data_IF_727886315775
#
_entry.id   IF_727886315775
#
_cell.length_a   1.000
_cell.length_b   1.000
_cell.length_c   1.000
_cell.angle_alpha   90.00
_cell.angle_beta   90.00
_cell.angle_gamma   90.00
#
_symmetry.space_group_name_H-M   'P 1'
#
loop_
_entity.id
_entity.type
_entity.pdbx_description
1 polymer ?
#
# COMPACT_ATOMS: atom_id res chain seq x y z
N UNK A 1 -2.69 10.94 -2.53
CA UNK A 1 -1.34 11.42 -3.72
C UNK A 1 -1.19 10.26 -4.81
N UNK A 2 -0.84 10.63 -5.60
CA UNK A 2 -0.68 9.45 -6.56
C UNK A 2 0.55 8.39 -6.28
N UNK A 3 0.68 7.24 -6.61
CA UNK A 3 0.91 6.06 -6.42
C UNK A 3 1.46 5.22 -7.59
N UNK A 4 2.18 4.86 -7.96
CA UNK A 4 2.69 3.83 -9.41
C UNK A 4 3.03 2.70 -8.64
N UNK A 5 2.20 1.36 -9.05
CA UNK A 5 3.17 0.25 -8.60
C UNK A 5 4.29 -0.73 -10.23
N UNK A 6 5.10 -0.56 -9.83
CA UNK A 6 5.83 -1.33 -11.03
C UNK A 6 6.32 -3.19 -10.66
N UNK A 7 5.63 -3.35 -11.42
CA UNK A 7 6.12 -5.19 -11.27
C UNK A 7 7.24 -5.39 -12.38
N UNK A 8 7.80 -6.03 -11.76
CA UNK A 8 8.70 -6.58 -13.06
C UNK A 8 9.96 -8.22 -12.55
N UNK A 9 10.06 -8.85 -13.62
CA UNK A 9 10.38 -10.04 -13.81
C UNK A 9 11.69 -10.60 -14.00
N UNK A 10 12.31 -10.72 -13.51
CA UNK A 10 13.67 -10.71 -13.86
C UNK A 10 14.47 -12.24 -14.09
N UNK A 11 15.68 -12.24 -15.06
CA UNK A 11 15.83 -13.90 -15.42
C UNK A 11 16.34 -14.66 -14.36
N UNK A 12 16.93 -13.81 -13.46
CA UNK A 12 17.80 -14.57 -11.96
C UNK A 12 17.43 -13.65 -10.77
N UNK A 13 17.52 -14.41 -9.62
CA UNK A 13 17.06 -14.38 -8.27
C UNK A 13 18.21 -12.85 -7.93
N UNK A 14 17.27 -12.06 -7.31
CA UNK A 14 18.28 -10.64 -7.07
C UNK A 14 18.33 -10.57 -5.34
N UNK A 15 17.91 -11.37 -4.54
CA UNK A 15 17.62 -11.19 -3.09
C UNK A 15 17.02 -12.47 -2.60
N UNK A 16 17.42 -12.80 -1.18
CA UNK A 16 17.03 -13.66 -0.40
C UNK A 16 15.68 -13.14 0.33
N UNK A 17 15.92 -12.13 0.48
CA UNK A 17 14.94 -11.36 1.68
C UNK A 17 13.47 -11.23 1.54
N UNK A 18 12.90 -12.01 2.62
CA UNK A 18 11.23 -12.24 2.56
C UNK A 18 10.48 -11.46 3.04
N UNK A 19 10.80 -9.91 3.13
CA UNK A 19 9.82 -9.16 3.73
C UNK A 19 9.83 -7.77 2.80
N UNK A 20 8.85 -6.60 3.25
CA UNK A 20 8.91 -5.38 2.38
C UNK A 20 9.96 -4.71 2.76
N UNK A 21 10.82 -3.93 1.90
CA UNK A 21 11.57 -2.94 2.42
C UNK A 21 11.74 -1.63 1.96
N UNK A 22 11.82 -0.78 2.73
CA UNK A 22 12.10 0.86 2.90
C UNK A 22 13.15 1.44 2.01
N UNK A 23 13.00 2.06 0.82
CA UNK A 23 14.18 2.78 0.37
C UNK A 23 14.53 4.49 0.42
N UNK A 24 15.65 4.48 0.43
CA UNK A 24 16.38 5.96 0.79
C UNK A 24 16.08 6.57 -0.43
N UNK A 25 16.05 6.15 -1.91
CA UNK A 25 15.80 6.36 -3.41
C UNK A 25 14.82 7.47 -3.68
N UNK A 26 15.45 8.28 -4.24
CA UNK A 26 14.06 9.51 -4.24
C UNK A 26 13.20 9.41 -5.74
N UNK A 27 13.01 7.64 -5.69
CA UNK A 27 11.83 7.64 -7.28
C UNK A 27 11.24 6.28 -6.41
N UNK A 28 12.17 5.42 -5.61
CA UNK A 28 11.23 3.86 -5.15
C UNK A 28 11.37 4.11 -3.59
N UNK A 29 9.75 4.68 -3.06
CA UNK A 29 9.38 4.12 -1.51
C UNK A 29 9.66 3.16 -0.74
N UNK A 30 8.82 2.12 -1.40
CA UNK A 30 8.99 0.52 -0.98
C UNK A 30 9.14 -0.52 -2.01
N UNK A 31 9.63 -1.36 -1.90
CA UNK A 31 9.81 -2.71 -2.83
C UNK A 31 9.37 -3.70 -2.23
N UNK A 32 9.48 -5.20 -2.70
CA UNK A 32 9.56 -6.56 -2.20
C UNK A 32 9.83 -7.20 -3.17
N UNK A 33 10.66 -8.48 -3.03
CA UNK A 33 10.48 -9.48 -3.97
C UNK A 33 9.14 -10.81 -3.72
N UNK A 34 8.32 -10.34 -4.57
CA UNK A 34 7.11 -11.08 -4.11
C UNK A 34 7.17 -12.51 -4.73
N UNK A 35 8.38 -13.08 -5.64
CA UNK A 35 8.75 -14.63 -5.22
C UNK A 35 9.06 -15.03 -4.15
N UNK A 36 9.76 -14.42 -2.91
CA UNK A 36 9.39 -14.66 -1.62
C UNK A 36 8.95 -14.50 -0.55
N UNK A 37 7.95 -13.44 -0.88
CA UNK A 37 7.21 -13.21 -0.15
C UNK A 37 5.77 -13.64 -0.49
N UNK A 38 5.25 -14.03 -1.70
CA UNK A 38 4.33 -14.19 -1.50
C UNK A 38 4.08 -16.25 -2.75
N UNK A 39 3.41 -16.34 -1.70
CA UNK A 39 3.01 -18.30 -2.65
C UNK A 39 2.81 -18.27 -3.77
N UNK A 40 2.21 -17.05 -4.64
CA UNK A 40 1.55 -17.25 -5.57
C UNK A 40 2.45 -17.02 -7.03
N UNK A 41 3.62 -16.27 -6.60
CA UNK A 41 4.69 -16.07 -7.58
C UNK A 41 6.41 -16.70 -6.96
N UNK A 42 6.02 -17.48 -6.09
CA UNK A 42 7.13 -18.49 -5.48
C UNK A 42 8.32 -19.10 -6.22
N UNK A 43 9.32 -18.44 -6.37
CA UNK A 43 10.51 -18.84 -7.45
C UNK A 43 11.54 -19.06 -7.09
N UNK A 44 12.44 -20.09 -6.46
CA UNK A 44 14.13 -20.15 -6.26
C UNK A 44 14.89 -19.37 -6.91
N UNK A 45 14.42 -19.48 -8.50
CA UNK A 45 15.51 -18.94 -9.32
C UNK A 45 15.60 -17.32 -10.32
N UNK A 46 14.36 -16.88 -9.73
CA UNK A 46 13.55 -16.14 -10.43
C UNK A 46 13.29 -14.66 -9.60
N UNK A 47 13.64 -13.71 -9.42
CA UNK A 47 12.85 -12.31 -8.18
C UNK A 47 11.53 -12.20 -9.79
N UNK A 48 10.85 -11.66 -9.37
CA UNK A 48 9.78 -11.02 -9.04
C UNK A 48 9.70 -9.77 -8.02
N UNK A 49 10.05 -8.60 -9.05
CA UNK A 49 10.08 -7.02 -7.37
C UNK A 49 8.64 -6.94 -8.10
N UNK A 50 8.03 -6.70 -6.89
CA UNK A 50 7.32 -5.41 -6.72
C UNK A 50 7.56 -3.95 -6.03
N UNK A 51 7.54 -2.65 -6.59
CA UNK A 51 8.11 -1.38 -6.67
C UNK A 51 7.10 -0.76 -6.44
N UNK A 52 7.34 0.48 -4.98
CA UNK A 52 6.20 1.42 -5.22
C UNK A 52 6.79 2.75 -5.37
N UNK A 53 6.62 3.51 -6.26
CA UNK A 53 6.31 5.11 -5.94
C UNK A 53 5.75 5.46 -5.85
N UNK A 54 6.36 6.66 -4.37
CA UNK A 54 5.22 7.37 -4.05
C UNK A 54 5.97 8.45 -3.03
N UNK A 55 5.90 9.80 -3.44
CA UNK A 55 4.39 10.43 -4.49
C UNK A 55 5.17 10.30 -5.42
N UNK A 56 4.50 10.00 -6.49
CA UNK A 56 4.25 10.08 -8.05
C UNK A 56 4.06 10.72 -8.65
N UNK A 57 3.77 11.87 -7.63
CA UNK A 57 3.15 13.04 -8.86
C UNK A 57 3.95 14.03 -10.41
N UNK A 58 5.28 13.90 -10.31
CA UNK A 58 6.19 13.81 -11.30
C UNK A 58 6.40 12.48 -12.47
N UNK A 59 5.56 11.67 -12.06
CA UNK A 59 5.81 10.51 -12.84
C UNK A 59 4.56 9.98 -13.37
N UNK A 60 3.58 10.14 -12.93
CA UNK A 60 2.14 10.04 -13.56
C UNK A 60 1.65 10.07 -14.78
N UNK A 61 2.38 10.93 -15.11
CA UNK A 61 1.53 11.45 -16.77
C UNK A 61 2.87 10.85 -17.59
N UNK A 62 4.01 10.10 -17.31
CA UNK A 62 5.44 9.52 -18.41
C UNK A 62 4.77 8.60 -18.71
N UNK A 63 5.29 7.92 -19.27
CA UNK A 63 5.06 6.83 -20.64
C UNK A 63 5.61 5.39 -19.74
N UNK A 64 4.93 4.17 -19.81
CA UNK A 64 5.61 2.94 -18.77
C UNK A 64 6.93 2.83 -19.13
N UNK A 65 7.50 2.98 -20.53
CA UNK A 65 9.17 2.41 -20.96
C UNK A 65 9.54 3.79 -19.72
N UNK A 66 9.69 5.02 -19.94
CA UNK A 66 10.14 6.05 -19.34
C UNK A 66 10.38 5.62 -17.45
N UNK A 67 8.96 5.10 -16.84
CA UNK A 67 9.02 4.76 -15.38
C UNK A 67 9.79 3.08 -15.19
N UNK A 68 9.96 2.73 -16.37
CA UNK A 68 10.52 1.45 -15.91
C UNK A 68 11.93 1.56 -16.41
N UNK A 69 12.52 2.31 -17.22
CA UNK A 69 13.56 2.65 -17.18
C UNK A 69 14.55 3.50 -15.87
N UNK A 70 13.86 4.43 -15.61
CA UNK A 70 13.59 5.43 -14.58
C UNK A 70 13.96 4.26 -13.14
N UNK A 71 13.04 3.31 -13.03
CA UNK A 71 13.05 2.03 -11.89
C UNK A 71 14.21 1.18 -11.74
N UNK A 72 14.45 1.02 -13.43
CA UNK A 72 15.94 0.16 -13.26
C UNK A 72 17.03 0.88 -12.95
N UNK A 73 17.00 1.98 -13.54
CA UNK A 73 18.27 2.87 -12.67
C UNK A 73 18.49 3.24 -11.50
N UNK A 74 17.71 2.76 -10.51
CA UNK A 74 17.40 2.87 -9.46
C UNK A 74 17.69 1.10 -8.33
N UNK A 75 17.42 0.54 -9.53
CA UNK A 75 17.63 -0.77 -8.89
C UNK A 75 19.13 -1.46 -9.40
N UNK A 76 19.50 -0.87 -10.24
CA UNK A 76 21.25 -1.01 -10.22
C UNK A 76 22.02 0.04 -9.30
N UNK A 77 21.47 0.57 -8.46
CA UNK A 77 21.78 1.37 -7.40
C UNK A 77 22.02 0.55 -6.34
N UNK A 78 20.67 -0.15 -6.20
CA UNK A 78 20.58 -1.05 -4.88
C UNK A 78 20.93 -2.15 -5.39
N UNK A 79 21.05 -3.00 -6.12
CA UNK A 79 21.87 -4.24 -6.60
C UNK A 79 22.74 -4.22 -7.49
N UNK A 80 23.91 -3.27 -7.28
CA UNK A 80 24.93 -2.91 -7.85
C UNK A 80 25.64 -4.55 -8.78
N UNK A 81 25.43 -5.98 -7.97
CA UNK A 81 26.21 -6.95 -8.09
C UNK A 81 25.38 -8.05 -9.30
N UNK A 82 23.87 -7.24 -9.58
CA UNK A 82 23.25 -7.91 -10.28
C UNK A 82 22.82 -7.28 -11.69
N UNK A 83 23.30 -6.16 -11.86
CA UNK A 83 23.52 -5.31 -13.15
C UNK A 83 24.72 -4.88 -13.85
N UNK A 84 26.12 -4.94 -13.22
CA UNK A 84 27.22 -5.07 -14.05
C UNK A 84 27.52 -6.40 -14.32
N UNK A 85 29.06 -6.43 -15.27
CA UNK A 85 29.88 -7.79 -15.67
C UNK A 85 29.07 -7.86 -16.72
N UNK A 86 29.61 -9.13 -17.26
CA UNK A 86 29.29 -9.86 -18.42
C UNK A 86 28.52 -10.57 -18.82
N UNK A 87 27.41 -10.36 -17.51
CA UNK A 87 26.28 -11.19 -17.39
C UNK A 87 25.17 -10.00 -16.76
N UNK A 88 24.88 -9.23 -17.05
CA UNK A 88 23.59 -8.32 -16.64
C UNK A 88 22.47 -9.09 -16.64
N UNK A 89 21.53 -8.64 -15.15
CA UNK A 89 20.20 -9.02 -15.14
C UNK A 89 19.44 -8.66 -16.51
N UNK A 90 18.49 -9.37 -16.74
CA UNK A 90 17.66 -9.32 -17.82
C UNK A 90 16.32 -9.10 -17.64
N UNK A 91 15.33 -8.37 -18.04
CA UNK A 91 14.15 -8.20 -17.88
C UNK A 91 13.09 -9.04 -18.69
N UNK A 92 12.73 -10.07 -18.06
CA UNK A 92 12.08 -10.93 -18.72
C UNK A 92 9.99 -10.31 -19.02
N UNK A 93 9.61 -9.63 -18.16
CA UNK A 93 8.36 -8.87 -18.51
C UNK A 93 8.28 -7.77 -17.09
N UNK A 94 7.23 -6.89 -17.96
CA UNK A 94 7.37 -5.66 -16.54
C UNK A 94 5.28 -5.41 -17.11
N UNK A 95 4.91 -5.04 -15.74
CA UNK A 95 3.92 -4.40 -15.47
C UNK A 95 3.63 -3.02 -14.73
N UNK A 96 2.94 -1.95 -15.39
CA UNK A 96 3.40 -0.78 -14.19
C UNK A 96 1.51 -0.21 -14.19
N UNK A 97 1.52 0.19 -13.03
CA UNK A 97 0.17 0.57 -12.57
C UNK A 97 0.14 1.85 -11.98
N UNK A 98 -1.04 2.78 -12.88
CA UNK A 98 -1.10 4.32 -12.34
C UNK A 98 -2.21 4.06 -11.75
N UNK A 99 -2.00 4.98 -10.28
CA UNK A 99 -2.91 5.26 -9.65
C UNK A 99 -3.10 6.99 -9.11
N UNK A 100 -3.74 7.45 -9.73
CA UNK A 100 -3.80 8.74 -9.47
C UNK A 100 -4.42 9.84 -8.31
N UNK A 101 -5.46 8.97 -7.59
CA UNK A 101 -5.49 9.44 -6.62
C UNK A 101 -5.90 8.24 -5.92
N UNK A 102 -4.44 7.31 -5.15
CA UNK A 102 -4.25 6.21 -4.46
C UNK A 102 -4.65 6.55 -2.91
N UNK A 103 -4.01 8.08 -2.24
CA UNK A 103 -4.28 7.52 -1.06
C UNK A 103 -4.51 9.43 -0.92
N UNK A 104 -4.83 9.74 0.17
CA UNK A 104 -5.55 11.10 0.99
C UNK A 104 -4.08 11.79 1.41
N UNK A 105 -4.14 12.90 0.84
CA UNK A 105 -3.21 13.84 1.51
C UNK A 105 -2.96 14.36 2.84
N UNK A 106 -1.97 13.87 3.61
CA UNK A 106 -1.94 13.53 5.11
C UNK A 106 -0.86 15.34 4.68
N UNK A 107 -2.22 16.66 4.88
CA UNK A 107 -1.26 17.42 5.65
C UNK A 107 -1.47 17.61 6.86
N UNK A 108 -0.19 18.47 7.14
CA UNK A 108 -0.15 18.98 8.96
C UNK A 108 -1.51 19.62 9.07
N UNK A 109 -1.65 19.74 10.27
CA UNK A 109 -3.16 20.38 10.95
C UNK A 109 -4.06 19.94 10.35
N UNK A 110 -4.38 19.08 9.26
CA UNK A 110 -5.67 18.43 8.91
C UNK A 110 -6.29 16.91 9.69
N UNK A 111 -5.24 16.60 10.74
CA UNK A 111 -6.13 15.37 11.47
C UNK A 111 -7.51 16.08 12.28
N UNK A 112 -7.30 16.71 12.63
CA UNK A 112 -8.64 17.23 13.36
C UNK A 112 -10.14 17.72 12.64
N UNK A 113 -9.62 17.28 11.16
CA UNK A 113 -10.90 17.38 10.24
C UNK A 113 -11.71 16.09 9.76
N UNK A 114 -10.85 15.15 10.39
CA UNK A 114 -10.85 13.50 9.83
C UNK A 114 -12.49 13.33 10.39
N UNK A 115 -13.50 12.84 9.52
CA UNK A 115 -14.81 12.26 10.19
C UNK A 115 -14.87 11.54 10.98
N UNK A 116 -15.77 11.71 12.17
CA UNK A 116 -15.85 10.12 13.25
C UNK A 116 -16.69 9.35 12.32
N UNK A 117 -16.78 7.66 12.85
CA UNK A 117 -17.34 7.14 12.41
C UNK A 117 -18.64 7.14 13.20
N UNK A 118 -19.39 7.83 13.71
CA UNK A 118 -20.14 8.24 14.22
C UNK A 118 -20.96 9.77 13.57
N UNK A 119 -21.80 9.76 12.77
CA UNK A 119 -21.87 11.45 12.10
C UNK A 119 -23.31 12.02 13.20
N UNK A 120 -23.43 13.30 12.60
CA UNK A 120 -24.86 13.52 13.47
C UNK A 120 -26.05 13.04 12.77
N UNK A 121 -26.03 12.67 11.56
CA UNK A 121 -27.33 12.11 10.97
C UNK A 121 -27.53 10.96 11.63
N UNK A 122 -28.67 10.54 11.91
CA UNK A 122 -29.39 9.38 12.56
C UNK A 122 -29.39 8.24 11.63
N UNK A 123 -28.53 6.95 11.75
CA UNK A 123 -28.49 5.25 11.26
C UNK A 123 -27.10 6.02 9.94
N UNK A 124 -26.49 6.82 9.89
CA UNK A 124 -25.71 7.19 9.03
C UNK A 124 -24.04 7.09 9.88
N UNK A 125 -23.26 5.82 9.36
CA UNK A 125 -21.97 5.83 10.13
C UNK A 125 -21.43 5.85 8.70
N UNK A 126 -20.22 6.54 9.06
CA UNK A 126 -18.55 6.31 8.02
C UNK A 126 -17.40 5.37 8.77
N UNK A 127 -17.24 4.69 8.08
CA UNK A 127 -15.85 3.61 7.67
C UNK A 127 -14.92 4.03 6.78
N UNK A 128 -13.61 3.61 7.15
CA UNK A 128 -12.60 3.52 5.68
C UNK A 128 -11.47 4.45 6.56
N UNK A 129 -10.21 4.06 5.79
CA UNK A 129 -9.02 4.67 6.86
C UNK A 129 -9.00 6.24 6.62
N UNK A 130 -9.66 6.84 5.67
CA UNK A 130 -10.11 8.60 6.08
C UNK A 130 -10.67 8.84 7.20
N UNK A 131 -11.64 8.21 8.03
CA UNK A 131 -12.34 8.09 9.26
C UNK A 131 -10.88 8.93 10.75
N UNK A 132 -11.90 9.41 11.44
CA UNK A 132 -11.18 9.77 12.55
C UNK A 132 -10.31 8.10 13.74
N UNK A 133 -8.90 7.95 13.41
CA UNK A 133 -8.28 6.89 13.81
C UNK A 133 -6.55 7.01 13.91
N UNK A 134 -6.43 5.92 14.75
CA UNK A 134 -4.94 6.34 14.83
C UNK A 134 -3.87 6.32 13.94
N UNK A 135 -4.11 5.46 12.39
CA UNK A 135 -3.30 5.37 12.17
C UNK A 135 -3.95 5.79 10.75
N UNK A 136 -2.47 6.30 9.55
CA UNK A 136 -2.90 6.91 8.54
C UNK A 136 -3.17 6.28 7.24
N UNK A 137 -3.24 7.17 6.41
CA UNK A 137 -4.17 6.18 5.03
C UNK A 137 -2.99 4.56 5.10
N UNK A 138 -3.95 3.25 5.15
CA UNK A 138 -3.23 2.07 5.27
C UNK A 138 -4.52 0.71 5.34
N UNK A 139 -3.99 -0.31 5.07
CA UNK A 139 -5.36 -1.47 5.51
C UNK A 139 -5.73 -1.33 6.70
N UNK A 140 -4.77 -1.27 7.55
CA UNK A 140 -4.86 -1.16 8.97
C UNK A 140 -5.36 -0.64 9.67
N UNK A 141 -5.42 0.79 8.77
CA UNK A 141 -6.68 1.95 9.24
C UNK A 141 -7.86 1.58 8.85
N UNK A 142 -8.39 1.01 7.84
CA UNK A 142 -9.59 0.89 7.36
C UNK A 142 -10.23 0.27 8.11
N UNK A 143 -9.40 -1.19 8.40
CA UNK A 143 -9.94 -2.51 9.12
C UNK A 143 -10.53 -2.03 10.97
N UNK A 144 -9.24 -0.92 11.62
CA UNK A 144 -9.85 -0.25 12.71
C UNK A 144 -10.91 0.51 12.22
N UNK A 145 -10.62 1.13 11.15
CA UNK A 145 -12.47 2.38 11.76
C UNK A 145 -13.35 1.49 11.25
N UNK A 146 -13.55 -0.14 10.74
CA UNK A 146 -14.50 -0.92 10.37
C UNK A 146 -14.89 -1.35 11.68
N UNK A 147 -13.93 -1.55 12.34
CA UNK A 147 -14.22 -1.97 14.06
C UNK A 147 -14.69 -1.10 15.03
N UNK A 148 -14.40 0.01 14.95
CA UNK A 148 -14.80 1.44 15.70
C UNK A 148 -16.25 1.74 15.15
N UNK A 149 -16.57 1.33 13.63
CA UNK A 149 -17.84 1.76 13.67
C UNK A 149 -18.90 0.80 13.80
N UNK A 150 -18.22 -0.72 13.75
CA UNK A 150 -19.22 -1.24 14.52
C UNK A 150 -19.95 -1.36 16.25
N UNK A 151 -18.64 -0.92 16.69
CA UNK A 151 -19.05 -0.81 18.00
C UNK A 151 -19.94 0.47 18.21
N UNK A 152 -19.52 1.70 17.34
CA UNK A 152 -20.75 2.48 17.31
C UNK A 152 -22.37 2.07 16.89
N UNK A 153 -22.15 1.48 16.28
CA UNK A 153 -23.39 0.88 15.69
C UNK A 153 -24.26 0.18 16.79
N UNK A 154 -23.20 -0.59 17.39
CA UNK A 154 -23.58 -1.84 18.60
C UNK A 154 -23.79 -0.87 19.69
N UNK A 155 -23.62 0.21 20.32
CA UNK A 155 -23.86 0.32 21.17
C UNK A 155 -25.29 1.61 21.20
N UNK A 156 -25.16 1.98 19.71
CA UNK A 156 -26.35 3.00 19.43
C UNK A 156 -28.07 1.63 19.64
N UNK A 157 -27.45 0.82 18.75
CA UNK A 157 -28.81 -0.06 18.74
C UNK A 157 -29.03 -0.34 20.52
N UNK A 158 -27.82 -0.83 21.06
CA UNK A 158 -28.17 -0.93 23.05
C UNK A 158 -29.23 -0.05 23.28
N UNK A 159 -28.70 1.22 23.11
CA UNK A 159 -29.17 2.48 23.72
C UNK A 159 -30.78 2.49 22.92
N UNK A 160 -31.11 2.47 22.55
CA UNK A 160 -32.50 2.42 21.58
C UNK A 160 -33.39 0.95 22.00
N UNK A 161 -32.91 0.24 22.28
CA UNK A 161 -33.68 -1.09 23.13
C UNK A 161 -33.26 -1.70 24.18
N UNK A 162 -32.94 -1.04 25.49
CA UNK A 162 -32.60 -1.12 26.74
C UNK A 162 -33.01 -2.68 26.98
N UNK A 163 -34.19 -3.31 26.52
CA UNK A 163 -35.10 -4.74 26.91
C UNK A 163 -34.14 -5.80 26.64
N UNK A 164 -33.54 -5.44 25.68
CA UNK A 164 -32.72 -6.88 25.21
C UNK A 164 -31.77 -7.16 26.02
N UNK A 165 -31.23 -6.71 27.14
CA UNK A 165 -30.24 -7.22 28.04
C UNK A 165 -30.39 -7.93 29.29
N UNK A 166 -30.98 -8.79 29.46
CA UNK A 166 -32.23 -9.87 30.04
C UNK A 166 -31.58 -11.11 29.66
N UNK A 167 -30.13 -11.55 29.47
CA UNK A 167 -29.58 -12.71 29.44
C UNK A 167 -30.60 -13.75 30.50
N UNK A 168 -31.29 -14.92 30.09
CA UNK A 168 -31.49 -15.65 30.96
C UNK A 168 -30.80 -16.38 31.76
N UNK A 169 -30.82 -16.12 32.81
CA UNK A 169 -30.25 -17.24 34.15
C UNK A 169 -30.01 -18.50 34.20
#
# INVERSE_FOLDING_TARGET
VPVINVHIWFDRKLTDIDHLLFSRSPLLSVYADMSNTCREYANSERSMLELVLAPAADWISKSDQEIVAATITELEKLFPQHFGGDHPTKILKYHVVKTPRSVYKATPGRQQYRPSQQTPISNFYLTGDYTMQRYLASMEGAVLSGKLTAQAISQALTVANPSNLQMPT
#
